data_IF_725373268251
#
_entry.id   IF_725373268251
#
_cell.length_a   1.000
_cell.length_b   1.000
_cell.length_c   1.000
_cell.angle_alpha   90.00
_cell.angle_beta   90.00
_cell.angle_gamma   90.00
#
_symmetry.space_group_name_H-M   'P 1'
#
loop_
_entity.id
_entity.type
_entity.pdbx_description
1 polymer ?
#
# COMPACT_ATOMS: atom_id res chain seq x y z
N UNK A 1 17.18 -28.33 52.65
CA UNK A 1 17.34 -28.62 51.50
C UNK A 1 16.01 -28.31 50.35
N UNK A 2 15.40 -27.03 50.57
CA UNK A 2 14.13 -26.61 49.69
C UNK A 2 14.02 -25.51 49.01
N UNK A 3 15.30 -24.27 49.37
CA UNK A 3 14.69 -23.12 48.95
C UNK A 3 15.61 -23.09 47.42
N UNK A 4 16.84 -23.75 46.89
CA UNK A 4 17.22 -23.47 45.19
C UNK A 4 16.12 -23.83 44.65
N UNK A 5 15.16 -24.17 44.47
CA UNK A 5 14.37 -24.69 43.19
C UNK A 5 12.72 -23.07 42.91
N UNK A 6 12.82 -21.70 43.81
CA UNK A 6 12.06 -21.13 43.60
C UNK A 6 13.15 -19.91 42.85
N UNK A 7 14.45 -20.17 43.00
CA UNK A 7 14.81 -18.89 42.11
C UNK A 7 14.69 -19.38 40.39
N UNK A 8 14.76 -20.36 40.42
CA UNK A 8 14.59 -21.08 38.57
C UNK A 8 13.84 -20.34 37.97
N UNK A 9 12.50 -20.39 38.57
CA UNK A 9 11.36 -20.47 38.55
C UNK A 9 10.93 -18.68 38.24
N UNK A 10 11.49 -18.10 38.84
CA UNK A 10 11.00 -16.35 38.80
C UNK A 10 12.43 -15.86 37.50
N UNK A 11 13.41 -16.56 37.17
CA UNK A 11 13.96 -16.20 36.31
C UNK A 11 13.76 -17.09 34.59
N UNK A 12 12.82 -18.02 34.53
CA UNK A 12 12.12 -18.26 33.40
C UNK A 12 10.70 -17.40 33.15
N UNK A 13 10.13 -16.79 34.20
CA UNK A 13 9.44 -15.42 33.91
C UNK A 13 9.71 -14.14 33.39
N UNK A 14 10.87 -13.86 33.50
CA UNK A 14 11.62 -12.56 32.91
C UNK A 14 12.05 -12.31 31.70
N UNK A 15 11.87 -13.63 30.91
CA UNK A 15 12.40 -13.83 29.43
C UNK A 15 10.78 -13.67 28.56
N UNK A 16 10.16 -13.86 29.03
CA UNK A 16 8.43 -13.63 28.43
C UNK A 16 7.95 -12.09 27.87
N UNK A 17 8.82 -11.00 28.48
CA UNK A 17 8.05 -9.91 28.30
C UNK A 17 9.37 -8.99 27.21
N UNK A 18 8.90 -9.44 26.08
CA UNK A 18 8.95 -7.91 25.05
C UNK A 18 8.52 -8.37 23.50
N UNK A 19 7.30 -8.67 23.29
CA UNK A 19 6.89 -8.88 21.99
C UNK A 19 5.98 -7.35 21.60
N UNK A 20 5.42 -7.32 22.56
CA UNK A 20 3.73 -6.33 22.18
C UNK A 20 3.93 -5.09 22.31
N UNK A 21 5.20 -4.56 22.21
CA UNK A 21 4.87 -2.54 22.00
C UNK A 21 5.45 -1.87 21.08
N UNK A 22 6.08 -2.65 19.98
CA UNK A 22 6.37 -2.20 18.87
C UNK A 22 5.02 -1.87 17.63
N UNK A 23 3.61 -2.44 18.28
CA UNK A 23 2.69 -1.99 17.04
C UNK A 23 2.08 -1.06 17.75
N UNK A 24 2.17 -0.08 18.42
CA UNK A 24 1.61 0.49 19.10
C UNK A 24 1.98 2.08 18.71
N UNK A 25 3.33 2.70 18.61
CA UNK A 25 3.42 3.79 17.81
C UNK A 25 3.98 3.89 16.53
N UNK A 26 3.25 2.92 15.70
CA UNK A 26 2.94 3.23 14.36
C UNK A 26 1.03 3.26 13.57
N UNK A 27 0.44 3.54 14.54
CA UNK A 27 -1.14 3.82 14.80
C UNK A 27 -0.78 5.39 13.83
N UNK A 28 -0.34 6.30 14.10
CA UNK A 28 -0.20 7.54 13.30
C UNK A 28 0.44 7.70 11.86
N UNK A 29 0.27 8.31 11.30
CA UNK A 29 1.31 8.33 9.74
C UNK A 29 2.17 9.57 10.22
N UNK A 30 3.36 8.87 10.08
CA UNK A 30 4.33 9.69 10.32
C UNK A 30 4.61 10.62 9.53
N UNK A 31 5.08 12.11 9.94
CA UNK A 31 5.05 13.13 8.44
C UNK A 31 5.98 12.45 7.74
N UNK A 32 6.69 12.05 7.57
CA UNK A 32 7.85 11.11 6.71
C UNK A 32 6.97 10.38 5.50
N UNK A 33 5.94 9.58 5.96
CA UNK A 33 4.88 8.79 5.33
C UNK A 33 3.92 10.08 4.31
N UNK A 34 4.29 10.96 5.02
CA UNK A 34 3.15 12.34 3.93
C UNK A 34 3.57 12.88 2.73
N UNK A 35 4.74 12.36 2.46
CA UNK A 35 5.68 12.75 1.07
C UNK A 35 5.37 11.47 0.20
N UNK A 36 5.16 10.17 0.97
CA UNK A 36 4.56 8.96 -0.27
C UNK A 36 3.06 9.72 -0.32
N UNK A 37 2.29 9.83 0.44
CA UNK A 37 1.01 10.01 -0.10
C UNK A 37 0.38 11.31 -1.19
N UNK A 38 1.29 12.28 -0.75
CA UNK A 38 1.23 13.45 -2.04
C UNK A 38 2.09 13.17 -3.31
N UNK A 39 3.19 12.33 -3.43
CA UNK A 39 3.45 12.06 -4.78
C UNK A 39 2.45 10.81 -5.41
N UNK A 40 1.38 10.10 -4.39
CA UNK A 40 0.51 9.42 -4.89
C UNK A 40 -0.60 10.06 -5.44
N UNK A 41 -0.95 11.45 -4.72
CA UNK A 41 -2.15 11.97 -4.71
C UNK A 41 -1.86 12.97 -6.13
N UNK A 42 -0.66 13.21 -6.39
CA UNK A 42 -0.17 14.44 -7.21
C UNK A 42 -0.43 13.16 -8.59
N UNK A 43 -0.30 12.22 -8.75
CA UNK A 43 -0.51 11.25 -9.88
C UNK A 43 -2.20 10.72 -10.52
N UNK A 44 -3.51 11.31 -9.59
CA UNK A 44 -4.21 11.03 -9.64
C UNK A 44 -5.25 12.37 -10.31
N UNK A 45 -6.81 11.65 -10.54
CA UNK A 45 -7.16 12.79 -11.98
C UNK A 45 -7.48 13.91 -11.14
N UNK A 46 -7.52 14.99 -11.80
CA UNK A 46 -7.40 16.59 -11.33
C UNK A 46 -8.66 16.82 -11.04
N UNK A 47 -9.30 15.85 -10.29
CA UNK A 47 -10.80 16.27 -9.18
C UNK A 47 -11.38 15.59 -8.46
N UNK A 48 -10.41 14.47 -7.73
CA UNK A 48 -10.87 13.49 -6.86
C UNK A 48 -10.68 14.15 -5.83
N UNK A 49 -11.71 13.62 -4.77
CA UNK A 49 -12.10 13.19 -3.46
C UNK A 49 -11.22 12.64 -2.65
N UNK A 50 -10.64 13.29 -1.76
CA UNK A 50 -9.31 12.50 -0.82
C UNK A 50 -9.95 11.77 0.65
N UNK A 51 -10.22 10.64 0.47
CA UNK A 51 -11.00 10.11 1.96
C UNK A 51 -10.10 10.34 2.70
N UNK A 52 -10.15 10.94 4.33
CA UNK A 52 -9.34 10.98 5.65
C UNK A 52 -8.88 9.50 5.86
N UNK A 53 -9.67 8.81 5.74
CA UNK A 53 -9.63 7.79 6.51
C UNK A 53 -8.69 6.55 5.75
N UNK A 54 -7.67 6.27 6.09
CA UNK A 54 -6.58 4.73 5.76
C UNK A 54 -7.74 3.78 6.30
N UNK A 55 -8.47 2.92 5.89
CA UNK A 55 -9.25 1.79 6.48
C UNK A 55 -8.83 0.93 7.59
N UNK A 56 -7.31 0.35 6.92
CA UNK A 56 -6.83 -0.81 7.79
C UNK A 56 -7.18 -2.15 7.02
N UNK A 57 -6.90 -2.38 6.09
CA UNK A 57 -7.62 -3.41 5.16
C UNK A 57 -6.48 -4.34 4.98
N UNK A 58 -6.24 -5.72 5.56
CA UNK A 58 -5.31 -6.52 5.29
C UNK A 58 -5.47 -7.23 3.95
N UNK A 59 -4.37 -6.15 3.59
CA UNK A 59 -4.47 -7.10 1.53
C UNK A 59 -2.84 -6.81 0.84
N UNK A 60 -2.45 -7.56 2.40
CA UNK A 60 -0.86 -7.71 1.68
C UNK A 60 0.11 -8.55 1.51
N UNK A 61 -1.08 -9.68 1.59
CA UNK A 61 -0.92 -10.94 1.04
C UNK A 61 -1.54 -11.12 -0.70
N UNK A 62 -2.68 -10.11 -0.59
CA UNK A 62 -3.16 -10.30 -1.79
C UNK A 62 -2.16 -9.48 -3.27
N UNK A 63 -1.43 -8.28 -2.46
CA UNK A 63 -0.56 -7.57 -3.02
C UNK A 63 0.74 -8.38 -3.47
N UNK A 64 1.07 -9.15 -2.70
CA UNK A 64 2.39 -9.94 -2.31
C UNK A 64 2.33 -10.92 -3.97
N UNK A 65 0.99 -11.78 -3.69
CA UNK A 65 0.63 -12.63 -4.93
C UNK A 65 0.44 -12.18 -6.10
N UNK A 66 -0.17 -10.93 -6.29
CA UNK A 66 -0.09 -9.80 -7.18
C UNK A 66 1.12 -9.56 -8.04
N UNK A 67 1.99 -9.30 -6.85
CA UNK A 67 3.63 -8.96 -7.32
C UNK A 67 4.50 -9.86 -7.94
N UNK A 68 4.42 -11.12 -7.59
CA UNK A 68 5.31 -12.17 -7.89
C UNK A 68 4.53 -12.56 -9.06
N UNK A 69 3.35 -12.92 -9.16
CA UNK A 69 2.70 -13.41 -10.73
C UNK A 69 3.17 -11.87 -11.80
N UNK A 70 2.72 -10.78 -11.71
CA UNK A 70 3.64 -9.50 -12.44
C UNK A 70 4.91 -10.03 -13.12
N UNK A 71 5.54 -9.93 -11.90
CA UNK A 71 7.31 -10.22 -12.15
C UNK A 71 7.64 -11.68 -12.82
N UNK A 72 6.53 -12.81 -12.58
CA UNK A 72 6.62 -14.21 -13.75
C UNK A 72 6.23 -13.40 -14.96
N UNK A 73 5.10 -13.02 -15.21
CA UNK A 73 4.51 -12.95 -16.28
C UNK A 73 5.70 -11.51 -17.18
N UNK A 74 6.47 -10.45 -16.67
CA UNK A 74 7.47 -9.95 -17.47
C UNK A 74 8.59 -10.95 -17.67
N UNK A 75 9.27 -11.58 -16.52
CA UNK A 75 10.22 -12.48 -16.94
C UNK A 75 10.17 -13.17 -18.13
N UNK A 76 8.69 -13.70 -18.42
CA UNK A 76 8.18 -14.54 -19.63
C UNK A 76 8.41 -13.76 -21.07
N UNK A 77 7.44 -12.64 -21.18
CA UNK A 77 7.90 -11.93 -22.04
C UNK A 77 8.53 -11.43 -22.44
N UNK A 78 9.79 -11.20 -21.37
CA UNK A 78 10.58 -10.54 -21.66
C UNK A 78 11.93 -11.84 -22.65
N UNK A 79 11.66 -12.44 -21.82
CA UNK A 79 12.35 -13.85 -22.43
C UNK A 79 12.06 -13.93 -23.52
N UNK A 80 10.54 -14.25 -24.33
CA UNK A 80 10.06 -14.10 -25.39
C UNK A 80 10.60 -13.13 -26.59
N UNK A 81 10.69 -11.79 -26.13
CA UNK A 81 11.33 -10.64 -26.59
C UNK A 81 12.15 -10.54 -27.28
N UNK A 82 13.20 -11.04 -26.63
CA UNK A 82 15.04 -11.45 -26.52
C UNK A 82 15.15 -13.01 -27.27
N UNK A 83 14.15 -13.46 -27.79
CA UNK A 83 14.73 -15.00 -28.03
C UNK A 83 13.57 -15.60 -29.20
N UNK A 84 12.68 -14.99 -28.90
CA UNK A 84 11.72 -15.59 -30.65
C UNK A 84 11.95 -14.91 -31.68
N UNK A 85 11.48 -15.99 -33.16
CA UNK A 85 11.61 -15.16 -33.67
C UNK A 85 10.14 -14.84 -34.69
N UNK A 86 9.29 -15.43 -34.06
CA UNK A 86 7.55 -15.22 -34.67
C UNK A 86 6.95 -13.17 -34.22
N UNK A 87 7.31 -12.76 -35.69
CA UNK A 87 6.74 -10.73 -35.10
C UNK A 87 5.65 -10.90 -35.29
N UNK A 88 4.44 -11.50 -34.59
CA UNK A 88 3.37 -11.10 -34.15
C UNK A 88 3.16 -11.70 -32.85
N UNK A 89 4.28 -12.55 -32.25
CA UNK A 89 4.42 -12.62 -30.54
C UNK A 89 5.24 -11.95 -30.17
N UNK A 90 6.13 -11.42 -30.93
CA UNK A 90 7.47 -10.24 -30.83
C UNK A 90 5.84 -8.87 -30.41
N UNK A 91 5.52 -8.65 -31.70
CA UNK A 91 4.42 -7.52 -31.40
C UNK A 91 3.65 -7.34 -30.01
N UNK A 92 3.03 -8.43 -29.47
CA UNK A 92 2.26 -8.52 -28.09
C UNK A 92 3.16 -8.15 -27.06
N UNK A 93 4.39 -9.59 -26.94
CA UNK A 93 5.17 -9.73 -25.59
C UNK A 93 6.48 -8.69 -25.27
N UNK A 94 6.35 -7.70 -26.31
CA UNK A 94 7.69 -6.81 -26.26
C UNK A 94 7.40 -5.53 -25.64
N UNK A 95 6.30 -5.00 -25.60
CA UNK A 95 5.14 -3.89 -24.98
C UNK A 95 5.01 -4.40 -23.62
N UNK A 96 4.80 -5.65 -22.95
CA UNK A 96 4.42 -6.25 -21.57
C UNK A 96 5.65 -6.23 -21.54
N UNK A 97 6.81 -6.56 -21.95
CA UNK A 97 8.44 -6.64 -21.05
C UNK A 97 8.53 -5.42 -20.93
N UNK A 98 8.58 -4.43 -21.94
CA UNK A 98 8.77 -2.77 -21.56
C UNK A 98 7.89 -2.33 -20.27
N UNK A 99 6.58 -2.59 -20.64
CA UNK A 99 5.69 -1.84 -19.28
C UNK A 99 5.98 -2.83 -18.18
N UNK A 100 6.37 -4.00 -17.86
CA UNK A 100 6.13 -4.69 -16.68
C UNK A 100 7.77 -4.23 -16.58
N UNK A 101 8.46 -4.12 -16.68
CA UNK A 101 10.17 -4.10 -16.65
C UNK A 101 10.69 -2.89 -15.42
N UNK A 102 9.73 -1.75 -15.16
CA UNK A 102 9.98 -0.96 -14.08
C UNK A 102 9.54 -1.74 -12.81
N UNK A 103 9.00 -2.72 -12.33
CA UNK A 103 9.03 -3.70 -11.01
C UNK A 103 10.00 -4.39 -11.35
N UNK A 104 10.76 -5.09 -11.91
CA UNK A 104 11.58 -6.05 -12.05
C UNK A 104 12.73 -5.20 -10.84
N UNK A 105 13.35 -6.83 -10.15
CA UNK A 105 13.99 -5.86 -8.78
C UNK A 105 13.59 -4.84 -7.94
N UNK A 106 12.62 -4.53 -8.29
CA UNK A 106 12.05 -3.05 -7.24
C UNK A 106 11.59 -3.58 -5.58
N UNK A 107 11.23 -4.77 -5.33
CA UNK A 107 11.22 -5.82 -4.27
C UNK A 107 11.83 -7.32 -3.96
N UNK A 108 12.42 -7.33 -2.91
CA UNK A 108 13.15 -9.04 -3.18
C UNK A 108 12.42 -9.67 -1.96
N UNK A 109 13.33 -10.98 -1.78
CA UNK A 109 12.60 -11.56 -0.50
C UNK A 109 12.51 -11.06 0.67
N UNK A 110 13.25 -10.57 1.35
CA UNK A 110 13.62 -9.97 2.62
C UNK A 110 12.80 -9.18 2.81
N UNK A 111 11.56 -8.07 1.82
CA UNK A 111 10.79 -7.28 2.03
C UNK A 111 9.66 -7.88 1.73
N UNK A 112 9.12 -9.21 1.26
CA UNK A 112 7.87 -9.93 1.66
C UNK A 112 8.09 -10.44 3.17
N UNK A 113 8.93 -10.85 3.72
CA UNK A 113 9.11 -11.10 4.61
C UNK A 113 8.64 -10.83 5.88
N UNK A 114 9.45 -9.19 5.78
CA UNK A 114 9.33 -7.70 6.81
C UNK A 114 7.56 -7.63 6.73
N UNK A 115 7.48 -7.21 5.26
CA UNK A 115 5.84 -6.96 5.04
C UNK A 115 5.10 -7.39 5.56
N UNK A 116 4.91 -9.28 5.37
CA UNK A 116 4.18 -10.13 6.61
C UNK A 116 4.21 -9.70 7.53
N UNK A 117 5.62 -9.90 8.27
CA UNK A 117 5.75 -9.78 9.89
C UNK A 117 5.42 -8.43 9.94
N UNK A 118 5.40 -7.37 9.57
CA UNK A 118 4.81 -6.05 10.13
C UNK A 118 3.56 -5.86 10.13
N UNK A 119 3.23 -6.19 8.95
CA UNK A 119 1.54 -6.12 8.51
C UNK A 119 0.45 -6.91 8.83
N UNK A 120 0.81 -7.92 8.90
CA UNK A 120 -0.55 -8.91 9.85
C UNK A 120 -0.56 -8.51 11.01
N UNK A 121 -1.53 -7.76 11.20
CA UNK A 121 -2.49 -7.61 12.45
C UNK A 121 -2.81 -6.01 12.61
N UNK A 122 -4.07 -6.05 13.08
CA UNK A 122 -4.67 -5.25 13.90
C UNK A 122 -5.35 -3.73 12.72
N UNK A 123 -6.94 -3.92 12.41
CA UNK A 123 -7.61 -3.63 11.96
C UNK A 123 -8.15 -1.99 12.18
N UNK A 124 -7.83 -0.84 12.56
CA UNK A 124 -8.03 0.33 12.70
C UNK A 124 -7.64 1.31 11.49
N UNK A 125 -8.77 2.32 11.46
CA UNK A 125 -9.19 2.90 10.56
C UNK A 125 -7.57 4.29 11.05
N UNK A 126 -7.07 4.69 10.20
CA UNK A 126 -6.50 5.69 10.80
C UNK A 126 -6.26 7.03 9.60
N UNK A 127 -6.14 8.12 10.55
CA UNK A 127 -6.58 9.54 9.86
C UNK A 127 -5.34 10.01 9.00
N UNK A 128 -5.74 10.72 8.20
CA UNK A 128 -4.23 11.61 6.75
C UNK A 128 -5.10 12.91 7.48
N UNK A 129 -4.16 13.64 7.46
CA UNK A 129 -3.57 14.74 7.19
C UNK A 129 -3.94 15.54 5.94
N UNK A 130 -5.37 15.78 5.45
CA UNK A 130 -6.04 15.27 3.99
C UNK A 130 -5.41 17.19 3.72
N UNK A 131 -5.19 18.65 5.02
CA UNK A 131 -5.14 19.59 4.21
C UNK A 131 -3.89 19.70 4.66
N UNK A 132 -2.70 18.83 4.92
CA UNK A 132 -1.33 19.18 4.24
C UNK A 132 -1.20 18.56 3.36
N UNK A 133 -2.07 17.43 3.15
CA UNK A 133 -2.15 16.90 1.65
C UNK A 133 -2.29 17.70 0.43
N UNK A 134 -3.39 18.41 0.14
CA UNK A 134 -4.03 19.11 -0.24
C UNK A 134 -3.75 20.78 -0.56
N UNK A 135 -2.79 20.78 0.30
CA UNK A 135 -1.85 22.22 0.08
C UNK A 135 -0.43 21.62 -0.78
N UNK A 136 -0.36 20.52 -0.77
CA UNK A 136 0.59 20.51 -1.47
C UNK A 136 0.36 19.75 -3.24
N UNK A 137 -0.99 19.42 -3.39
CA UNK A 137 -1.07 18.82 -4.62
C UNK A 137 -2.27 19.37 -4.88
N UNK A 138 -2.04 19.78 -6.54
CA UNK A 138 -3.19 20.42 -7.17
C UNK A 138 -3.63 19.56 -8.15
N UNK A 139 -5.07 19.43 -8.55
CA UNK A 139 -6.27 19.78 -7.90
C UNK A 139 -6.87 19.18 -6.99
N UNK A 140 -6.70 18.57 -6.00
CA UNK A 140 -7.55 17.13 -5.02
C UNK A 140 -8.50 17.93 -4.27
N UNK A 141 -9.61 17.33 -3.99
CA UNK A 141 -11.00 17.98 -3.43
C UNK A 141 -10.55 17.42 -1.93
N UNK A 142 -10.99 17.72 -0.63
CA UNK A 142 -11.88 17.99 0.48
C UNK A 142 -13.21 16.83 0.26
N UNK A 143 -13.48 15.64 0.83
CA UNK A 143 -15.13 15.41 1.14
C UNK A 143 -15.98 16.47 2.06
N UNK A 144 -16.93 16.57 1.62
CA UNK A 144 -18.27 17.15 2.88
C UNK A 144 -17.98 16.28 4.29
N UNK A 145 -18.04 17.31 5.50
CA UNK A 145 -18.85 16.16 6.48
C UNK A 145 -20.27 15.48 6.53
N UNK A 146 -20.87 15.65 5.73
CA UNK A 146 -21.70 14.73 5.37
C UNK A 146 -21.22 13.36 4.68
N UNK A 147 -20.16 13.59 3.89
CA UNK A 147 -19.62 12.51 3.40
C UNK A 147 -19.39 11.79 4.65
N UNK A 148 -18.34 11.92 5.35
CA UNK A 148 -17.88 11.36 6.76
C UNK A 148 -18.84 10.66 7.80
N UNK A 149 -20.11 11.56 7.80
CA UNK A 149 -21.12 10.92 8.53
C UNK A 149 -21.91 9.61 7.83
N UNK A 150 -22.19 9.58 6.82
CA UNK A 150 -22.58 8.35 5.91
C UNK A 150 -21.65 7.34 5.42
N UNK A 151 -20.29 7.51 5.70
CA UNK A 151 -19.26 6.73 5.30
C UNK A 151 -19.32 5.72 6.66
N UNK A 152 -19.38 3.93 6.53
CA UNK A 152 -19.26 2.95 7.70
C UNK A 152 -17.70 2.34 7.28
N UNK A 153 -17.12 3.02 8.21
CA UNK A 153 -15.85 3.02 8.11
C UNK A 153 -14.88 1.35 8.57
N UNK A 154 -16.35 0.18 9.12
CA UNK A 154 -16.06 -0.81 9.88
C UNK A 154 -16.65 -1.79 8.47
N UNK A 155 -17.38 -1.22 7.46
CA UNK A 155 -17.24 -2.35 6.46
C UNK A 155 -16.51 -1.82 5.15
N UNK A 156 -15.72 -2.80 4.36
CA UNK A 156 -15.41 -2.46 3.56
C UNK A 156 -16.25 -1.84 2.41
N UNK A 157 -17.24 -1.75 2.06
CA UNK A 157 -18.66 -1.85 1.46
C UNK A 157 -18.95 -0.26 1.69
N UNK A 158 -18.84 0.41 2.75
CA UNK A 158 -19.51 1.17 2.84
C UNK A 158 -19.55 2.51 2.56
N UNK A 159 -20.40 3.00 0.74
CA UNK A 159 -20.28 3.72 -0.11
C UNK A 159 -21.27 4.69 0.48
N UNK A 160 -21.07 5.78 0.75
CA UNK A 160 -22.04 6.92 1.24
C UNK A 160 -22.67 7.49 -0.28
N UNK A 161 -24.24 7.57 -0.12
CA UNK A 161 -24.82 7.78 -1.22
C UNK A 161 -24.79 9.06 -1.83
N UNK A 162 -23.51 9.79 -1.86
CA UNK A 162 -22.96 11.50 -2.15
C UNK A 162 -22.87 11.36 -3.40
N UNK A 163 -22.93 12.99 -3.78
CA UNK A 163 -22.42 12.97 -5.56
C UNK A 163 -21.07 13.58 -5.75
N UNK A 164 -20.11 12.95 -4.41
CA UNK A 164 -18.49 12.94 -4.02
C UNK A 164 -18.29 12.34 -5.21
N UNK A 165 -17.55 12.40 -6.61
CA UNK A 165 -16.88 11.43 -6.85
C UNK A 165 -15.87 12.18 -8.49
N UNK A 166 -15.11 11.69 -8.80
CA UNK A 166 -14.52 10.36 -8.36
C UNK A 166 -14.12 10.56 -6.69
N UNK A 167 -13.75 9.52 -6.41
CA UNK A 167 -13.56 9.47 -4.63
C UNK A 167 -12.23 8.20 -4.89
N UNK A 168 -11.12 8.96 -3.94
CA UNK A 168 -10.02 8.19 -3.78
C UNK A 168 -10.49 8.08 -2.76
N UNK A 169 -9.93 6.41 -2.04
CA UNK A 169 -10.11 6.04 -0.85
C UNK A 169 -8.98 5.23 -0.44
N UNK A 170 -7.73 5.17 0.49
CA UNK A 170 -6.88 4.07 0.66
C UNK A 170 -7.73 3.36 2.04
N UNK A 171 -6.95 2.37 1.30
CA UNK A 171 -7.61 0.83 1.70
C UNK A 171 -6.07 0.58 2.75
N UNK A 172 -5.16 0.81 2.71
CA UNK A 172 -4.16 0.71 3.47
C UNK A 172 -2.71 1.12 2.79
N UNK A 173 -1.66 0.93 3.36
CA UNK A 173 0.07 1.61 3.23
C UNK A 173 0.62 0.67 3.73
N UNK A 174 1.47 0.76 2.82
CA UNK A 174 3.28 -0.56 3.51
C UNK A 174 4.20 0.31 3.01
N UNK A 175 5.37 0.20 3.44
CA UNK A 175 6.78 0.66 3.26
C UNK A 175 7.57 -0.79 3.92
N UNK A 176 8.92 -0.83 3.12
CA UNK A 176 9.61 -1.53 3.26
C UNK A 176 10.55 -1.73 4.41
N UNK A 177 11.41 -2.16 4.82
CA UNK A 177 11.99 -1.94 6.37
C UNK A 177 13.19 -0.76 6.63
N UNK A 178 13.78 -0.61 4.89
CA UNK A 178 14.76 0.00 4.79
C UNK A 178 14.04 1.14 4.17
N UNK A 179 12.92 1.63 4.30
CA UNK A 179 11.97 2.65 4.04
C UNK A 179 12.32 3.21 2.30
N UNK A 180 12.50 2.32 1.12
CA UNK A 180 12.99 2.68 -0.02
C UNK A 180 11.31 2.37 -1.12
N UNK A 181 10.77 1.52 -0.18
CA UNK A 181 9.59 1.14 -1.59
C UNK A 181 8.29 1.52 -0.45
N UNK A 182 7.18 2.36 -0.94
CA UNK A 182 5.98 2.60 -0.41
C UNK A 182 5.32 2.42 -1.62
N UNK A 183 3.77 1.23 -0.72
CA UNK A 183 2.34 0.20 -1.44
C UNK A 183 1.75 1.30 -0.92
N UNK A 184 0.80 1.82 -1.51
CA UNK A 184 -0.11 2.87 -1.25
C UNK A 184 -1.35 1.90 -1.92
N UNK A 185 -2.40 1.36 -1.19
CA UNK A 185 -3.43 0.59 -1.62
C UNK A 185 -4.64 0.85 -1.63
N UNK A 186 -5.41 0.90 -2.69
CA UNK A 186 -6.58 2.15 -2.96
C UNK A 186 -7.37 1.64 -4.02
N UNK A 187 -8.45 2.68 -3.82
CA UNK A 187 -10.07 2.57 -4.68
C UNK A 187 -9.91 3.83 -5.29
N UNK A 188 -10.90 3.33 -6.13
CA UNK A 188 -11.00 4.80 -7.05
C UNK A 188 -13.18 4.67 -6.43
N UNK A 189 -13.59 5.09 -6.33
CA UNK A 189 -15.26 5.12 -6.61
C UNK A 189 -15.43 5.97 -7.59
N UNK A 190 -16.82 6.21 -8.26
CA UNK A 190 -17.31 6.68 -9.42
C UNK A 190 -18.75 6.21 -9.68
N UNK A 191 -19.42 7.48 -9.93
CA UNK A 191 -21.00 6.95 -10.23
C UNK A 191 -20.95 6.11 -11.25
N UNK A 192 -21.98 4.98 -9.97
CA UNK A 192 -22.01 3.50 -10.29
C UNK A 192 -21.36 2.63 -10.21
N UNK A 193 -19.70 2.58 -9.98
CA UNK A 193 -18.96 1.60 -9.52
C UNK A 193 -18.88 1.57 -7.57
N UNK A 194 -19.56 0.80 -7.71
CA UNK A 194 -20.11 0.50 -6.49
C UNK A 194 -18.81 -0.27 -5.84
N UNK A 195 -18.03 -1.15 -6.52
CA UNK A 195 -16.74 -2.28 -5.81
C UNK A 195 -15.72 -1.44 -6.89
N UNK A 196 -15.05 -1.08 -6.21
CA UNK A 196 -13.92 -1.29 -7.06
C UNK A 196 -12.54 -2.33 -6.54
N UNK A 197 -12.06 -3.21 -7.62
CA UNK A 197 -11.28 -3.90 -6.68
C UNK A 197 -10.00 -3.55 -6.43
N UNK A 198 -9.42 -3.34 -5.30
CA UNK A 198 -7.87 -2.77 -4.38
C UNK A 198 -7.25 -2.72 -6.04
N UNK A 199 -6.53 -1.83 -5.46
CA UNK A 199 -5.18 -1.34 -6.64
C UNK A 199 -4.32 -0.91 -5.94
N UNK A 200 -2.83 -0.93 -6.60
CA UNK A 200 -1.42 -0.97 -5.74
C UNK A 200 -0.73 -0.10 -6.44
N UNK A 201 -0.48 1.09 -5.74
CA UNK A 201 0.38 2.36 -6.13
C UNK A 201 2.01 2.15 -5.78
N UNK A 202 2.81 1.61 -6.42
CA UNK A 202 4.29 1.78 -6.02
C UNK A 202 5.10 3.19 -6.16
N UNK A 203 5.67 3.12 -4.91
CA UNK A 203 6.39 4.54 -5.28
C UNK A 203 7.88 3.74 -4.43
N UNK A 204 9.37 4.49 -5.27
CA UNK A 204 10.40 3.95 -4.73
C UNK A 204 11.25 5.49 -4.31
N UNK A 205 12.18 5.43 -3.29
CA UNK A 205 13.00 6.50 -2.81
C UNK A 205 14.06 6.43 -3.87
N UNK A 206 14.25 7.72 -4.23
CA UNK A 206 15.66 7.90 -4.88
C UNK A 206 16.34 9.04 -3.87
N UNK A 207 17.51 8.32 -3.59
CA UNK A 207 18.88 8.87 -3.31
C UNK A 207 18.57 9.27 -1.61
N UNK A 208 17.32 8.60 -0.78
CA UNK A 208 16.50 8.84 0.05
C UNK A 208 16.54 10.30 0.04
N UNK A 209 15.91 11.39 -0.71
CA UNK A 209 15.55 12.44 -0.94
C UNK A 209 14.12 12.35 -1.39
N UNK A 210 13.90 11.60 -2.01
CA UNK A 210 12.65 12.01 -2.58
C UNK A 210 11.49 10.84 -3.45
N UNK A 211 10.24 10.70 -3.60
CA UNK A 211 9.61 9.51 -3.83
C UNK A 211 9.37 9.55 -5.48
N UNK A 212 9.85 8.34 -6.39
CA UNK A 212 9.74 8.57 -7.59
C UNK A 212 8.10 7.66 -7.60
N UNK A 213 7.13 8.25 -8.40
CA UNK A 213 6.20 7.33 -8.95
C UNK A 213 6.43 5.99 -10.29
N UNK A 214 6.03 4.70 -9.59
CA UNK A 214 6.39 3.77 -9.97
C UNK A 214 5.36 3.60 -11.23
N UNK A 215 4.29 3.31 -10.23
CA UNK A 215 2.52 3.89 -11.07
C UNK A 215 2.14 2.27 -10.45
N UNK A 216 1.13 1.94 -10.82
CA UNK A 216 0.04 0.97 -10.38
C UNK A 216 0.39 -0.06 -10.93
N UNK A 217 0.27 -1.14 -10.56
CA UNK A 217 0.02 -2.76 -10.10
C UNK A 217 -1.15 -2.77 -10.69
N UNK A 218 -0.68 -2.93 -11.90
CA UNK A 218 -2.46 -3.63 -12.93
C UNK A 218 -2.15 -4.79 -12.83
N UNK A 219 -3.65 -5.70 -12.53
CA UNK A 219 -3.73 -7.20 -13.17
C UNK A 219 -3.99 -7.27 -14.91
#
# INVERSE_FOLDING_TARGET
MKIKNIFIICLLLSTAQCKSQNSASRLSIKEKDTEAFVTFFNTQKMYSYIDKNVMGADLILNFIGRYKHNIKFYRTADSICKKDQDLERLKFYCPLADSFSRFEGLLDASDFEYLRAEYESSRKPRELNVESIISQTIPLLKHSDIYYEQVDYTRYDGVPKIDEFPSIRVLDYYITKNEDVAIIVYVTEGPGIRHGRASYFLLKKMDDIWWKPIGPLKI
#
